data_IF_379558797823
#
_entry.id   IF_379558797823
#
_cell.length_a   1.000
_cell.length_b   1.000
_cell.length_c   1.000
_cell.angle_alpha   90.00
_cell.angle_beta   90.00
_cell.angle_gamma   90.00
#
_symmetry.space_group_name_H-M   'P 1'
#
loop_
_entity.id
_entity.type
_entity.pdbx_description
1 polymer ?
#
# COMPACT_ATOMS: atom_id res chain seq x y z
N UNK A 1 18.50 10.28 15.36
CA UNK A 1 17.65 10.26 13.79
C UNK A 1 17.04 9.18 13.28
N UNK A 2 16.81 8.36 13.48
CA UNK A 2 15.83 7.20 13.18
C UNK A 2 14.69 6.82 14.00
N UNK A 3 14.62 7.55 15.34
CA UNK A 3 13.59 7.38 15.88
C UNK A 3 12.63 8.88 16.12
N UNK A 4 13.59 10.41 15.51
CA UNK A 4 12.36 11.49 15.03
C UNK A 4 11.65 10.92 13.41
N UNK A 5 12.42 10.46 12.72
CA UNK A 5 11.34 9.71 11.45
C UNK A 5 10.00 8.72 11.88
N UNK A 6 10.40 7.89 12.52
CA UNK A 6 8.76 6.84 13.01
C UNK A 6 7.87 7.75 13.90
N UNK A 7 9.00 8.60 15.08
CA UNK A 7 7.82 9.72 15.61
C UNK A 7 6.75 10.26 14.57
N UNK A 8 7.66 11.07 13.78
CA UNK A 8 6.80 11.82 13.10
C UNK A 8 5.47 11.19 12.17
N UNK A 9 6.10 9.89 11.65
CA UNK A 9 5.04 9.63 10.72
C UNK A 9 3.78 9.01 11.75
N UNK A 10 4.17 8.40 12.64
CA UNK A 10 3.40 7.72 14.11
C UNK A 10 1.97 9.28 14.01
N UNK A 11 2.77 10.52 14.18
CA UNK A 11 2.11 11.85 14.45
C UNK A 11 1.19 11.80 13.59
N UNK A 12 1.54 12.00 11.99
CA UNK A 12 1.04 11.92 11.12
C UNK A 12 -0.01 10.86 10.72
N UNK A 13 0.31 9.51 10.97
CA UNK A 13 -0.79 8.51 10.81
C UNK A 13 -2.00 8.56 11.73
N UNK A 14 -1.97 9.18 12.54
CA UNK A 14 -2.68 9.24 13.93
C UNK A 14 -4.07 10.43 13.44
N UNK A 15 -3.33 11.79 12.73
CA UNK A 15 -3.94 12.59 12.32
C UNK A 15 -5.02 12.49 10.93
N UNK A 16 -4.28 11.67 10.08
CA UNK A 16 -4.16 11.52 9.10
C UNK A 16 -5.13 10.22 8.59
N UNK A 17 -5.36 9.03 9.33
CA UNK A 17 -5.46 8.17 8.80
C UNK A 17 -5.01 7.14 8.08
N UNK A 18 -5.08 6.11 7.49
CA UNK A 18 -4.99 5.31 6.44
C UNK A 18 -6.12 5.40 5.29
N UNK A 19 -5.69 5.65 4.07
CA UNK A 19 -6.93 6.44 3.14
C UNK A 19 -7.25 4.82 2.49
N UNK A 20 -8.57 4.35 1.53
CA UNK A 20 -8.30 3.84 0.54
C UNK A 20 -8.37 4.40 -0.70
N UNK A 21 -9.40 4.06 -1.76
CA UNK A 21 -9.92 4.26 -2.70
C UNK A 21 -11.48 5.50 -2.81
N UNK A 22 -11.57 5.20 -2.16
CA UNK A 22 -12.90 5.89 -1.21
C UNK A 22 -13.01 6.47 -0.34
N UNK A 23 -13.42 8.15 -0.34
CA UNK A 23 -13.09 9.01 1.23
C UNK A 23 -13.79 8.07 2.35
N UNK A 24 -15.30 6.96 2.21
CA UNK A 24 -15.80 6.31 3.26
C UNK A 24 -14.95 5.58 3.71
N UNK A 25 -13.76 5.07 2.98
CA UNK A 25 -13.15 3.76 3.24
C UNK A 25 -11.81 4.06 4.06
N UNK A 26 -11.92 5.20 5.04
CA UNK A 26 -10.87 5.53 5.93
C UNK A 26 -10.74 4.66 7.00
N UNK A 27 -9.54 3.98 7.30
CA UNK A 27 -9.01 3.96 8.48
C UNK A 27 -8.64 4.53 9.31
N UNK A 28 -9.55 5.10 10.61
CA UNK A 28 -8.95 6.21 11.23
C UNK A 28 -9.29 5.27 13.36
N UNK A 29 -7.70 5.96 13.63
CA UNK A 29 -7.47 5.03 14.95
C UNK A 29 -8.20 6.15 15.90
N UNK A 30 -8.39 5.21 16.78
CA UNK A 30 -8.74 5.79 18.02
C UNK A 30 -8.24 5.80 19.49
N UNK A 31 -6.98 5.20 19.08
CA UNK A 31 -5.49 5.10 19.67
C UNK A 31 -4.88 4.66 18.72
N UNK A 32 -3.17 5.50 18.65
CA UNK A 32 -2.19 5.12 18.77
C UNK A 32 -1.20 4.84 19.13
N UNK A 33 -0.26 3.74 20.10
CA UNK A 33 0.52 3.89 21.19
C UNK A 33 1.77 2.76 20.71
N UNK A 34 3.18 3.32 20.84
CA UNK A 34 4.30 2.88 20.60
C UNK A 34 3.96 1.08 21.39
N UNK A 35 4.67 -0.07 20.42
CA UNK A 35 4.95 -1.33 20.85
C UNK A 35 6.43 -1.59 20.31
N UNK A 36 7.03 -2.10 21.92
CA UNK A 36 8.22 -2.46 21.64
C UNK A 36 8.70 -3.94 21.10
N UNK A 37 7.90 -3.92 19.60
CA UNK A 37 8.23 -5.07 18.70
C UNK A 37 9.72 -4.82 17.80
N UNK A 38 9.88 -5.67 17.27
CA UNK A 38 11.42 -5.59 16.38
C UNK A 38 10.81 -5.30 15.01
N UNK A 39 9.64 -5.16 14.71
CA UNK A 39 9.29 -4.93 13.26
C UNK A 39 7.84 -4.07 13.40
N UNK A 40 7.00 -4.31 14.25
CA UNK A 40 5.94 -3.67 14.88
C UNK A 40 6.55 -2.74 15.81
N UNK A 41 6.54 -1.35 15.69
CA UNK A 41 7.01 -0.20 16.58
C UNK A 41 5.90 0.24 16.82
N UNK A 42 4.14 0.28 16.30
CA UNK A 42 3.14 0.47 16.91
C UNK A 42 1.96 -0.30 17.26
N UNK A 43 1.13 -0.34 17.92
CA UNK A 43 -0.43 -0.54 18.02
C UNK A 43 -1.83 0.37 17.59
N UNK A 44 -2.50 0.90 16.94
CA UNK A 44 -3.27 1.21 16.62
C UNK A 44 -4.60 0.67 16.94
N UNK A 45 -5.49 1.34 17.46
CA UNK A 45 -6.83 0.76 17.69
C UNK A 45 -8.10 1.67 16.91
N UNK A 46 -8.77 0.88 16.20
CA UNK A 46 -10.09 1.39 15.20
C UNK A 46 -11.13 0.61 15.18
N UNK A 47 -12.12 1.31 14.76
CA UNK A 47 -13.48 0.55 14.86
C UNK A 47 -13.70 0.11 13.23
N UNK A 48 -14.45 -0.92 13.37
CA UNK A 48 -14.72 -1.64 11.76
C UNK A 48 -16.27 -1.69 12.56
N UNK A 49 -16.86 -1.63 11.69
CA UNK A 49 -18.72 -1.37 12.02
C UNK A 49 -18.77 -1.25 13.35
N UNK A 50 -19.09 -2.35 14.01
CA UNK A 50 -18.89 -2.01 16.08
C UNK A 50 -18.47 -3.14 16.70
N UNK A 51 -17.35 -3.37 15.90
CA UNK A 51 -16.39 -3.77 16.37
C UNK A 51 -15.01 -3.00 16.29
N UNK A 52 -14.19 -2.80 18.02
CA UNK A 52 -12.77 -2.47 17.86
C UNK A 52 -11.85 -3.83 17.43
N UNK A 53 -11.11 -3.46 16.44
CA UNK A 53 -9.70 -3.76 16.04
C UNK A 53 -8.46 -3.45 16.44
N UNK A 54 -7.64 -4.05 16.39
CA UNK A 54 -6.51 -3.77 16.86
C UNK A 54 -5.43 -3.85 15.69
N UNK A 55 -4.64 -2.64 15.26
CA UNK A 55 -3.65 -3.25 13.83
C UNK A 55 -2.27 -2.91 14.56
N UNK A 56 -1.00 -4.04 14.40
CA UNK A 56 0.43 -4.00 14.61
C UNK A 56 0.67 -2.69 13.05
N UNK A 57 1.42 -1.75 13.49
CA UNK A 57 2.07 -0.99 12.88
C UNK A 57 3.69 -1.44 12.24
N UNK A 58 4.35 -1.57 10.97
CA UNK A 58 4.69 -1.42 10.53
C UNK A 58 5.54 -0.05 9.77
N UNK A 59 6.28 0.54 10.29
CA UNK A 59 7.07 1.56 9.13
C UNK A 59 8.39 1.23 8.56
N UNK A 60 8.29 1.16 7.29
CA UNK A 60 9.32 1.00 6.31
C UNK A 60 10.13 2.11 6.54
N UNK A 61 11.82 2.10 6.17
CA UNK A 61 12.48 2.88 6.29
C UNK A 61 12.32 3.98 5.53
N UNK A 62 13.03 4.92 6.16
CA UNK A 62 12.81 6.71 5.23
C UNK A 62 13.74 6.49 4.01
N UNK A 63 14.47 5.80 3.95
CA UNK A 63 15.35 5.57 2.30
C UNK A 63 15.14 4.09 2.15
N UNK A 64 14.73 3.50 1.28
CA UNK A 64 14.66 2.26 0.97
C UNK A 64 13.47 1.70 0.75
N UNK A 65 13.24 0.06 0.83
CA UNK A 65 12.46 -0.19 0.63
C UNK A 65 11.87 -1.62 1.36
N UNK A 66 10.28 -1.56 1.59
CA UNK A 66 10.15 -2.69 2.46
C UNK A 66 10.08 -4.02 1.61
N UNK A 67 10.80 -5.05 1.91
CA UNK A 67 10.76 -6.36 1.07
C UNK A 67 9.81 -7.43 1.84
N UNK A 68 9.57 -8.45 0.90
CA UNK A 68 8.41 -9.44 1.51
C UNK A 68 8.89 -10.30 2.71
N UNK A 69 10.11 -10.35 3.06
CA UNK A 69 10.91 -10.67 4.15
C UNK A 69 10.52 -9.94 5.72
N UNK A 70 10.64 -9.00 5.22
CA UNK A 70 10.04 -7.68 6.14
C UNK A 70 8.59 -8.32 6.59
N UNK A 71 7.83 -8.20 5.44
CA UNK A 71 6.67 -8.19 5.74
C UNK A 71 6.09 -9.64 6.59
N UNK A 72 6.54 -10.68 6.17
CA UNK A 72 6.39 -12.21 6.71
C UNK A 72 7.20 -11.90 8.21
N UNK A 73 7.77 -11.28 8.60
CA UNK A 73 8.54 -11.22 9.93
C UNK A 73 7.24 -10.15 10.88
N UNK A 74 6.92 -8.95 10.34
CA UNK A 74 6.25 -8.26 10.52
C UNK A 74 5.04 -8.60 11.18
N UNK A 75 4.58 -9.54 10.29
CA UNK A 75 3.19 -9.97 10.23
C UNK A 75 3.32 -11.50 10.97
N UNK A 76 4.33 -12.18 11.31
CA UNK A 76 4.79 -12.90 12.11
C UNK A 76 4.13 -12.42 13.79
N UNK A 77 4.98 -11.57 13.92
CA UNK A 77 5.58 -11.06 15.10
C UNK A 77 3.73 -10.23 15.59
N UNK A 78 2.59 -9.69 14.86
CA UNK A 78 1.50 -8.94 14.50
C UNK A 78 0.87 -10.04 15.28
N UNK A 79 0.83 -11.60 14.29
CA UNK A 79 0.16 -12.34 15.06
C UNK A 79 0.01 -13.02 16.13
N UNK A 80 1.46 -13.29 16.62
CA UNK A 80 1.91 -13.60 18.28
C UNK A 80 1.01 -12.71 18.97
N UNK A 81 1.41 -11.56 18.86
CA UNK A 81 0.76 -10.16 19.92
C UNK A 81 -0.66 -10.34 19.77
N UNK A 82 -1.37 -11.22 18.92
CA UNK A 82 -3.03 -10.94 19.22
C UNK A 82 -3.50 -9.58 18.60
N UNK A 83 -2.61 -9.26 17.10
CA UNK A 83 -3.17 -8.23 16.20
C UNK A 83 -4.45 -8.87 15.35
N UNK A 84 -5.00 -7.72 15.07
CA UNK A 84 -6.16 -8.33 14.00
C UNK A 84 -5.49 -8.40 12.78
N UNK A 85 -4.76 -7.12 12.42
CA UNK A 85 -4.41 -6.56 11.01
C UNK A 85 -2.92 -6.11 11.54
N UNK A 86 -2.36 -6.33 9.95
CA UNK A 86 -0.85 -5.81 9.97
C UNK A 86 -1.26 -4.61 8.82
N UNK A 87 -0.80 -3.18 9.25
CA UNK A 87 -0.76 -2.00 8.33
C UNK A 87 0.82 -2.12 8.13
N UNK A 88 1.62 -1.58 7.14
CA UNK A 88 2.63 -1.15 6.56
C UNK A 88 2.80 -0.41 6.07
N UNK A 89 3.67 1.08 6.65
CA UNK A 89 3.65 2.15 6.24
C UNK A 89 4.92 2.54 5.40
N UNK A 90 5.25 2.65 4.07
CA UNK A 90 6.18 2.36 3.56
C UNK A 90 6.14 3.45 1.80
N UNK A 91 7.41 4.08 1.93
CA UNK A 91 7.41 4.69 0.83
C UNK A 91 7.18 3.63 -0.42
N UNK A 92 7.76 2.41 -0.26
CA UNK A 92 8.41 1.82 -1.06
C UNK A 92 8.06 0.25 -0.94
N UNK A 93 7.67 -0.91 -1.60
CA UNK A 93 7.26 -2.04 -1.81
C UNK A 93 8.41 -3.04 -2.61
N UNK A 94 8.87 -3.85 -2.46
CA UNK A 94 9.63 -4.86 -3.26
C UNK A 94 8.52 -5.17 -4.06
N UNK A 95 8.88 -5.68 -5.29
CA UNK A 95 7.86 -6.53 -6.37
C UNK A 95 6.97 -7.72 -6.03
N UNK A 96 8.15 -8.51 -5.48
CA UNK A 96 7.72 -9.66 -4.74
C UNK A 96 6.60 -9.89 -3.08
N UNK A 97 6.67 -8.47 -2.61
CA UNK A 97 5.64 -8.36 -1.69
C UNK A 97 4.37 -8.15 -2.43
N UNK A 98 4.02 -7.61 -3.42
CA UNK A 98 2.47 -7.21 -3.91
C UNK A 98 1.65 -8.41 -4.24
N UNK A 99 1.64 -9.51 -4.09
CA UNK A 99 1.23 -10.86 -4.20
C UNK A 99 0.85 -10.89 -2.29
N UNK A 100 1.38 -10.53 -1.56
CA UNK A 100 1.84 -10.65 -0.08
C UNK A 100 0.47 -9.54 0.71
N UNK A 101 -0.77 -10.40 0.60
CA UNK A 101 -1.71 -9.58 1.73
C UNK A 101 -1.78 -10.25 2.77
N UNK A 102 -1.47 -11.67 3.21
CA UNK A 102 -2.12 -12.25 4.28
C UNK A 102 -1.00 -13.04 4.58
N UNK A 103 -1.28 -13.25 6.14
CA UNK A 103 -0.41 -14.19 7.30
C UNK A 103 -1.08 -14.89 8.10
N UNK A 104 -1.91 -16.58 7.50
CA UNK A 104 -2.41 -17.28 8.93
C UNK A 104 -4.09 -16.10 8.18
N UNK A 105 -3.92 -15.62 9.86
CA UNK A 105 -5.31 -15.15 9.62
C UNK A 105 -4.97 -13.87 10.04
N UNK A 106 -3.88 -13.23 10.00
CA UNK A 106 -3.70 -11.65 9.99
C UNK A 106 -3.58 -11.22 8.31
N UNK A 107 -4.16 -10.63 8.27
CA UNK A 107 -3.97 -8.93 6.50
C UNK A 107 -3.13 -8.64 6.92
N UNK A 108 -2.98 -8.39 5.60
CA UNK A 108 -1.42 -7.07 5.54
C UNK A 108 -1.58 -6.44 4.37
N UNK A 109 -2.15 -5.12 5.10
CA UNK A 109 -1.97 -4.15 4.25
C UNK A 109 -1.30 -3.18 4.11
N UNK A 110 -0.92 -2.83 2.76
CA UNK A 110 0.25 -1.80 2.24
C UNK A 110 -0.27 -0.74 2.21
N UNK A 111 -0.05 0.12 3.09
CA UNK A 111 0.01 1.47 2.94
C UNK A 111 1.37 2.47 2.09
N UNK A 112 0.90 2.82 1.03
CA UNK A 112 2.15 3.78 0.71
C UNK A 112 1.46 5.03 1.55
N UNK A 113 2.84 5.51 1.93
CA UNK A 113 3.10 6.54 2.60
C UNK A 113 3.55 8.36 1.21
N UNK A 114 2.83 8.80 1.40
CA UNK A 114 2.91 10.52 0.16
C UNK A 114 4.21 10.59 0.51
N UNK A 115 5.55 11.01 -0.50
CA UNK A 115 6.70 11.69 -0.72
C UNK A 115 6.68 13.11 0.29
N UNK A 116 5.31 13.90 0.08
CA UNK A 116 5.35 15.03 0.83
C UNK A 116 6.14 14.80 2.77
N UNK A 117 5.86 13.45 2.82
CA UNK A 117 6.11 13.53 4.25
C UNK A 117 7.74 13.58 4.50
N UNK A 118 8.42 13.61 3.54
CA UNK A 118 9.83 13.93 3.49
C UNK A 118 10.26 15.21 4.05
N UNK A 119 9.33 16.38 3.92
CA UNK A 119 9.60 17.55 3.63
C UNK A 119 9.14 18.09 5.50
N UNK A 120 9.28 16.54 6.36
CA UNK A 120 9.30 17.49 7.32
C UNK A 120 7.94 18.79 8.28
N UNK A 121 8.23 19.16 8.92
CA UNK A 121 7.57 20.11 9.74
C UNK A 121 6.93 21.41 8.92
N UNK A 122 7.09 21.36 7.48
CA UNK A 122 6.40 22.43 7.18
C UNK A 122 4.89 21.68 6.03
N UNK A 123 4.61 20.69 6.51
CA UNK A 123 3.15 20.38 6.25
C UNK A 123 2.24 21.05 7.25
N UNK A 124 1.91 22.18 6.32
CA UNK A 124 0.79 22.59 7.26
C UNK A 124 -0.45 21.74 7.68
N UNK A 125 -1.34 21.90 8.68
CA UNK A 125 -2.47 21.07 8.58
C UNK A 125 -3.59 21.45 7.33
N UNK A 126 -3.41 21.57 6.35
CA UNK A 126 -4.27 21.58 5.53
C UNK A 126 -4.54 20.32 4.97
N UNK A 127 -5.66 19.85 5.52
CA UNK A 127 -6.35 18.47 5.37
C UNK A 127 -6.72 17.91 4.27
N UNK A 128 -5.58 18.30 3.02
CA UNK A 128 -6.02 18.03 1.30
C UNK A 128 -5.21 16.86 0.74
N UNK A 129 -4.32 16.02 1.92
CA UNK A 129 -3.28 15.05 1.27
C UNK A 129 -3.60 13.60 1.57
N UNK A 130 -3.80 12.52 1.45
CA UNK A 130 -3.74 11.72 1.75
C UNK A 130 -2.30 11.26 2.25
N UNK A 131 -2.12 11.37 3.29
CA UNK A 131 -0.90 10.63 3.45
C UNK A 131 -0.33 9.46 3.86
N UNK A 132 -1.29 8.55 3.80
CA UNK A 132 -1.09 6.85 3.65
C UNK A 132 -2.25 6.73 2.82
N UNK A 133 -1.79 5.84 1.35
CA UNK A 133 -3.11 5.09 0.95
C UNK A 133 -2.69 3.57 0.83
N UNK A 134 -3.89 3.04 0.87
CA UNK A 134 -3.79 1.65 0.68
C UNK A 134 -4.19 1.85 -1.07
N UNK A 135 -3.43 0.84 -1.89
CA UNK A 135 -3.88 0.75 -3.25
C UNK A 135 -4.93 -0.51 -3.16
N UNK A 136 -5.69 -0.89 -3.60
CA UNK A 136 -5.76 -2.02 -4.16
C UNK A 136 -5.05 -3.28 -4.73
N UNK A 137 -5.00 -4.42 -5.07
CA UNK A 137 -4.09 -5.22 -5.87
C UNK A 137 -5.03 -5.46 -7.26
N UNK A 138 -4.53 -5.12 -8.54
CA UNK A 138 -4.73 -5.27 -9.54
C UNK A 138 -4.87 -6.41 -9.96
N UNK A 139 -5.95 -7.05 -10.54
CA UNK A 139 -6.48 -8.58 -10.68
C UNK A 139 -6.12 -7.94 -12.54
N UNK A 140 -4.35 -9.10 -12.85
CA UNK A 140 -3.90 -8.91 -14.29
C UNK A 140 -3.77 -9.73 -14.57
N UNK A 141 -3.78 -9.92 -15.64
CA UNK A 141 -3.00 -11.25 -16.99
C UNK A 141 -1.96 -10.52 -17.59
N UNK A 142 -0.85 -11.14 -17.82
CA UNK A 142 0.12 -10.60 -18.82
C UNK A 142 0.15 -12.05 -19.64
N UNK A 143 0.13 -11.89 -21.06
CA UNK A 143 0.54 -12.84 -22.02
C UNK A 143 1.51 -12.48 -23.06
N UNK A 144 1.94 -13.20 -23.39
CA UNK A 144 2.95 -13.09 -24.95
C UNK A 144 2.35 -12.73 -26.04
N UNK A 145 2.77 -11.47 -26.62
CA UNK A 145 2.13 -10.89 -27.63
C UNK A 145 2.91 -10.45 -29.08
N UNK A 146 3.75 -12.01 -28.38
CA UNK A 146 5.06 -11.99 -29.81
C UNK A 146 5.71 -10.91 -29.93
N UNK A 147 6.36 -10.75 -30.98
CA UNK A 147 7.27 -9.53 -31.37
C UNK A 147 7.03 -8.46 -32.40
N UNK A 148 7.45 -7.34 -32.21
CA UNK A 148 7.70 -6.36 -32.98
C UNK A 148 7.74 -6.51 -34.64
N UNK A 149 8.28 -5.63 -35.37
CA UNK A 149 8.72 -5.71 -36.88
C UNK A 149 10.25 -6.06 -36.57
N UNK A 150 10.71 -5.26 -35.44
CA UNK A 150 12.09 -4.79 -35.18
C UNK A 150 12.78 -6.66 -34.53
N UNK A 151 11.40 -7.20 -34.12
CA UNK A 151 12.01 -8.23 -33.11
C UNK A 151 11.94 -8.51 -31.47
N UNK A 152 11.99 -7.29 -31.41
CA UNK A 152 11.61 -7.00 -29.74
C UNK A 152 10.73 -7.91 -29.53
N UNK A 153 10.11 -8.37 -27.91
CA UNK A 153 9.19 -9.40 -27.89
C UNK A 153 8.16 -8.11 -27.25
N UNK A 154 7.10 -8.77 -27.71
CA UNK A 154 5.75 -8.09 -26.78
C UNK A 154 5.08 -8.43 -25.93
N UNK A 155 4.86 -7.69 -24.82
CA UNK A 155 3.73 -8.54 -24.43
C UNK A 155 2.50 -7.89 -24.11
N UNK A 156 1.18 -8.51 -23.59
CA UNK A 156 -0.28 -7.47 -23.68
C UNK A 156 -0.30 -7.78 -22.06
N UNK A 157 -0.66 -6.38 -21.25
CA UNK A 157 -1.30 -6.98 -19.73
C UNK A 157 -2.67 -6.59 -19.99
N UNK A 158 -3.19 -7.29 -19.79
CA UNK A 158 -4.67 -7.51 -19.30
C UNK A 158 -5.60 -6.91 -17.92
N UNK A 159 -5.97 -5.70 -17.61
CA UNK A 159 -6.31 -5.14 -16.02
C UNK A 159 -8.04 -5.98 -16.18
N UNK A 160 -8.40 -6.65 -15.12
CA UNK A 160 -9.45 -7.53 -15.01
C UNK A 160 -10.39 -6.34 -13.59
N UNK A 161 -9.54 -6.28 -12.95
CA UNK A 161 -10.20 -4.69 -11.71
C UNK A 161 -9.17 -4.91 -10.66
N UNK A 162 -9.61 -4.35 -9.55
CA UNK A 162 -8.88 -4.20 -8.15
C UNK A 162 -9.30 -4.23 -7.32
N UNK A 163 -9.10 -5.45 -6.36
CA UNK A 163 -9.17 -5.74 -5.19
C UNK A 163 -9.24 -5.04 -4.16
N UNK A 164 -9.88 -4.08 -3.42
CA UNK A 164 -10.09 -3.02 -2.76
C UNK A 164 -10.50 -3.67 -0.92
N UNK A 165 -9.63 -3.34 0.00
CA UNK A 165 -10.04 -4.05 1.24
C UNK A 165 -11.29 -2.73 2.01
N UNK A 166 -12.66 -2.81 2.44
CA UNK A 166 -13.25 -2.90 2.53
C UNK A 166 -13.00 -2.31 4.55
N UNK A 167 -12.55 -1.33 5.24
CA UNK A 167 -12.15 -1.56 6.36
C UNK A 167 -13.40 -1.44 7.63
N UNK A 168 -15.34 -1.33 6.77
CA UNK A 168 -15.95 -1.14 8.08
C UNK A 168 -16.45 -2.85 7.82
N UNK A 169 -16.81 -3.34 6.52
CA UNK A 169 -16.35 -4.90 6.84
C UNK A 169 -15.78 -6.04 6.88
N UNK A 170 -14.26 -5.37 6.92
CA UNK A 170 -13.43 -6.23 6.91
C UNK A 170 -13.37 -7.51 6.15
N UNK A 171 -13.65 -7.26 4.64
CA UNK A 171 -14.36 -7.67 3.94
C UNK A 171 -13.22 -7.05 2.38
N UNK A 172 -12.22 -8.19 1.41
CA UNK A 172 -11.86 -7.81 0.27
C UNK A 172 -12.62 -8.22 -0.74
N UNK A 173 -12.83 -6.90 -1.49
CA UNK A 173 -14.31 -6.84 -2.40
C UNK A 173 -13.73 -6.55 -3.97
N UNK A 174 -13.28 -7.61 -4.73
CA UNK A 174 -13.12 -7.15 -6.09
C UNK A 174 -14.10 -6.48 -7.10
N UNK A 175 -13.24 -5.38 -7.36
CA UNK A 175 -14.03 -4.51 -7.80
C UNK A 175 -13.46 -4.60 -9.55
N UNK A 176 -14.78 -4.06 -10.52
CA UNK A 176 -14.53 -4.37 -11.92
C UNK A 176 -12.90 -3.06 -12.63
N UNK A 177 -13.33 -2.76 -13.95
CA UNK A 177 -12.22 -1.84 -14.11
C UNK A 177 -12.90 -0.60 -14.03
N UNK A 178 -14.51 -0.67 -13.96
CA UNK A 178 -15.01 1.13 -13.96
C UNK A 178 -14.26 1.53 -12.54
N UNK A 179 -14.23 0.40 -11.56
CA UNK A 179 -13.11 1.40 -10.18
C UNK A 179 -12.18 1.36 -10.35
N UNK A 180 -11.32 1.69 -11.78
CA UNK A 180 -10.49 2.18 -11.34
C UNK A 180 -10.07 3.59 -12.21
N UNK A 181 -9.90 4.48 -11.64
CA UNK A 181 -9.31 6.00 -12.04
C UNK A 181 -8.45 6.18 -13.12
N UNK A 182 -6.94 5.30 -12.40
CA UNK A 182 -6.05 5.39 -13.21
C UNK A 182 -5.04 3.98 -13.18
N UNK A 183 -4.13 3.37 -13.89
CA UNK A 183 -3.32 2.43 -13.70
C UNK A 183 -2.17 2.88 -14.97
N UNK A 184 -0.93 2.83 -14.00
CA UNK A 184 0.61 2.94 -14.70
C UNK A 184 1.18 1.93 -14.46
N UNK A 185 1.99 1.84 -15.88
CA UNK A 185 3.00 0.50 -15.97
C UNK A 185 4.22 0.80 -15.39
N UNK A 186 5.46 0.08 -14.98
CA UNK A 186 6.53 0.61 -14.50
C UNK A 186 7.32 -0.23 -15.57
N UNK A 187 7.94 -0.32 -16.85
CA UNK A 187 8.89 -0.95 -18.05
C UNK A 187 10.22 -1.22 -17.37
N UNK A 188 10.55 -0.71 -17.11
CA UNK A 188 12.02 -0.59 -16.45
C UNK A 188 12.12 -0.62 -15.31
N UNK A 189 11.85 -1.20 -14.21
CA UNK A 189 11.31 -1.60 -12.49
C UNK A 189 13.23 -1.92 -12.52
N UNK A 190 13.37 -1.32 -11.68
CA UNK A 190 14.93 -1.71 -11.29
C UNK A 190 15.29 -2.03 -10.00
N UNK A 191 14.13 -2.55 -8.89
CA UNK A 191 14.00 -2.21 -7.80
C UNK A 191 14.42 -0.97 -6.57
N UNK A 192 14.80 0.07 -7.30
CA UNK A 192 15.33 1.05 -7.04
C UNK A 192 13.68 1.91 -6.90
N UNK A 193 13.86 3.20 -5.77
CA UNK A 193 12.71 3.19 -5.38
C UNK A 193 11.76 4.52 -5.85
N UNK A 194 11.98 4.70 -7.14
CA UNK A 194 11.43 5.38 -7.72
C UNK A 194 10.55 4.58 -8.98
N UNK A 195 9.55 5.11 -9.32
CA UNK A 195 8.56 4.30 -10.38
C UNK A 195 9.03 5.40 -11.45
N UNK A 196 9.22 4.81 -12.59
CA UNK A 196 9.87 6.00 -13.81
C UNK A 196 8.68 6.01 -14.49
N UNK A 197 7.78 6.42 -14.75
CA UNK A 197 6.65 6.23 -15.74
C UNK A 197 7.53 6.09 -17.26
N UNK A 198 7.48 5.07 -17.47
CA UNK A 198 8.41 5.05 -19.42
C UNK A 198 7.54 5.67 -19.82
N UNK A 199 7.76 7.17 -21.07
CA UNK A 199 7.00 7.86 -21.53
C UNK A 199 6.60 6.78 -22.99
N UNK A 200 5.33 6.51 -23.00
CA UNK A 200 4.77 5.71 -24.10
C UNK A 200 5.27 5.67 -25.40
N UNK A 201 6.57 5.71 -25.76
CA UNK A 201 6.62 6.00 -27.50
C UNK A 201 6.62 4.44 -27.46
N UNK A 202 6.37 3.27 -26.88
CA UNK A 202 6.01 2.12 -27.46
C UNK A 202 4.29 1.69 -26.86
N UNK A 203 4.24 2.16 -25.48
CA UNK A 203 2.79 1.49 -24.64
C UNK A 203 1.73 2.14 -25.91
N UNK A 204 0.83 1.47 -26.46
CA UNK A 204 -0.48 1.68 -27.03
C UNK A 204 -1.58 2.08 -25.81
N UNK A 205 -1.89 2.91 -25.52
CA UNK A 205 -3.04 3.15 -24.42
C UNK A 205 -4.27 2.54 -24.92
N UNK A 206 -4.42 1.18 -24.06
CA UNK A 206 -5.59 0.38 -24.52
C UNK A 206 -6.70 1.37 -23.74
N UNK A 207 -7.45 2.36 -25.03
CA UNK A 207 -8.28 2.73 -24.05
C UNK A 207 -9.65 1.41 -23.85
N UNK A 208 -10.40 1.13 -22.91
CA UNK A 208 -11.05 0.81 -22.47
C UNK A 208 -12.39 0.71 -23.05
N UNK A 209 -12.94 0.49 -24.16
CA UNK A 209 -14.10 0.91 -24.84
C UNK A 209 -15.38 0.91 -23.96
N UNK A 210 -16.24 2.09 -23.54
CA UNK A 210 -17.45 1.92 -22.66
C UNK A 210 -18.65 1.02 -23.77
#
# INVERSE_FOLDING_TARGET
MATDFAHMILENLRAAGVQQAHKEDRISFTSLEGWPGRFVCAVGTYTEGETQRRAGILIGPEYGTVSRPDLVAAAREAGDAGFDVLIACAFNYDAHSAEFDKLGRVPVLKARMNPDLHMGGDLKPNGSGNLFVIFGEPDIKIEDAGKDAEGNALIRVQVFGVDVFKPQSGEVVSEGTDGIALWMLDTDYNEESFFVPTPTSSARTIRTRR
#
